data_IF_093636000679
#
_entry.id   IF_093636000679
#
_cell.length_a   1.000
_cell.length_b   1.000
_cell.length_c   1.000
_cell.angle_alpha   90.00
_cell.angle_beta   90.00
_cell.angle_gamma   90.00
#
_symmetry.space_group_name_H-M   'P 1'
#
loop_
_entity.id
_entity.type
_entity.pdbx_description
1 polymer ?
#
# COMPACT_ATOMS: atom_id res chain seq x y z
N UNK A 1 1.71 -1.66 19.80
CA UNK A 1 0.53 -2.80 20.22
C UNK A 1 -0.06 -4.02 19.98
N UNK A 2 -0.44 -4.93 20.60
CA UNK A 2 -0.20 -6.46 20.06
C UNK A 2 -1.45 -7.40 19.93
N UNK A 3 -2.52 -6.14 20.10
CA UNK A 3 -4.49 -6.49 19.53
C UNK A 3 -4.87 -6.08 18.20
N UNK A 4 -5.43 -6.86 17.72
CA UNK A 4 -5.39 -6.58 16.20
C UNK A 4 -6.98 -6.66 16.29
N UNK A 5 -8.05 -5.78 15.81
CA UNK A 5 -9.01 -5.37 15.91
C UNK A 5 -10.24 -5.37 14.28
N UNK A 6 -11.24 -5.75 13.97
CA UNK A 6 -11.68 -6.09 12.87
C UNK A 6 -12.69 -5.20 13.13
N UNK A 7 -12.69 -3.49 12.90
CA UNK A 7 -13.56 -2.79 12.85
C UNK A 7 -14.03 -2.15 11.62
N UNK A 8 -14.76 -1.59 11.33
CA UNK A 8 -15.28 -0.63 9.86
C UNK A 8 -14.86 0.01 9.70
N UNK A 9 -14.09 0.29 8.58
CA UNK A 9 -13.58 2.07 7.48
C UNK A 9 -15.00 2.12 6.56
N UNK A 10 -15.30 3.33 6.90
CA UNK A 10 -16.02 4.11 5.99
C UNK A 10 -15.52 4.09 4.64
N UNK A 11 -14.24 4.16 4.41
CA UNK A 11 -13.92 3.97 2.90
C UNK A 11 -14.45 2.59 2.36
N UNK A 12 -15.04 1.46 2.94
CA UNK A 12 -15.36 0.31 2.81
C UNK A 12 -16.48 0.00 2.47
N UNK A 13 -17.71 0.97 3.03
CA UNK A 13 -19.30 1.15 3.06
C UNK A 13 -19.56 0.94 1.33
N UNK A 14 -20.56 0.37 0.88
CA UNK A 14 -20.95 0.86 -0.10
C UNK A 14 -21.65 1.87 -0.51
N UNK A 15 -22.51 2.16 0.71
CA UNK A 15 -23.24 3.49 0.55
C UNK A 15 -22.73 4.71 0.73
N UNK A 16 -21.69 4.66 1.45
CA UNK A 16 -20.86 5.60 2.03
C UNK A 16 -20.03 6.99 1.18
N UNK A 17 -20.52 8.08 1.32
CA UNK A 17 -21.34 9.34 0.28
C UNK A 17 -19.53 9.37 -0.86
N UNK A 18 -19.58 9.12 -2.35
CA UNK A 18 -18.34 9.37 -3.25
C UNK A 18 -17.71 10.62 -2.93
N UNK A 19 -18.72 11.46 -2.77
CA UNK A 19 -17.73 12.87 -2.57
C UNK A 19 -16.56 12.92 -1.16
N UNK A 20 -17.24 12.82 -0.21
CA UNK A 20 -16.22 12.23 1.40
C UNK A 20 -15.28 11.02 1.12
N UNK A 21 -15.57 10.02 0.56
CA UNK A 21 -14.62 8.78 -0.05
C UNK A 21 -13.72 9.47 -0.68
N UNK A 22 -13.98 10.61 -1.88
CA UNK A 22 -12.96 10.73 -2.54
C UNK A 22 -12.10 12.05 -1.66
N UNK A 23 -12.38 12.38 -0.98
CA UNK A 23 -11.69 13.36 -0.61
C UNK A 23 -10.67 12.97 0.98
N UNK A 24 -10.90 12.04 1.31
CA UNK A 24 -10.37 11.16 1.55
C UNK A 24 -9.20 10.10 1.34
N UNK A 25 -9.44 10.06 0.58
CA UNK A 25 -8.38 9.08 -0.85
C UNK A 25 -7.54 10.25 -1.06
N UNK A 26 -7.89 11.30 -1.58
CA UNK A 26 -7.07 12.75 -2.19
C UNK A 26 -6.10 13.17 -0.83
N UNK A 27 -6.49 13.41 0.51
CA UNK A 27 -5.45 13.67 1.62
C UNK A 27 -4.42 12.22 1.95
N UNK A 28 -4.71 10.85 1.80
CA UNK A 28 -3.73 10.13 2.02
C UNK A 28 -3.14 10.01 0.74
N UNK A 29 -3.12 10.02 -0.51
CA UNK A 29 -2.45 10.36 -1.45
C UNK A 29 -1.71 11.97 -1.64
N UNK A 30 -1.93 12.50 -1.16
CA UNK A 30 -1.06 13.70 -1.20
C UNK A 30 0.15 13.51 0.34
N UNK A 31 -0.36 13.10 1.34
CA UNK A 31 0.71 12.81 2.72
C UNK A 31 1.52 11.46 2.23
N UNK A 32 0.81 10.52 1.47
CA UNK A 32 1.63 9.43 1.82
C UNK A 32 2.78 9.71 0.62
N UNK A 33 2.29 10.49 -0.34
CA UNK A 33 3.47 11.08 -1.44
C UNK A 33 4.63 12.12 -0.99
N UNK A 34 4.45 13.47 -0.39
CA UNK A 34 4.77 14.62 0.34
C UNK A 34 5.44 13.94 1.41
N UNK A 35 5.31 12.97 2.03
CA UNK A 35 5.73 12.18 3.16
C UNK A 35 6.99 11.05 2.66
N UNK A 36 6.98 10.89 1.70
CA UNK A 36 8.22 9.72 0.97
C UNK A 36 7.69 8.10 1.67
N UNK A 37 6.37 7.96 2.23
CA UNK A 37 5.82 7.09 3.22
C UNK A 37 6.82 5.39 3.24
N UNK A 38 7.16 5.73 1.75
CA UNK A 38 7.59 3.96 1.27
C UNK A 38 9.21 4.03 0.71
N UNK A 39 9.75 5.12 0.96
CA UNK A 39 11.11 5.89 0.67
C UNK A 39 11.99 4.49 1.76
N UNK A 40 12.04 4.80 2.93
CA UNK A 40 12.49 3.19 2.97
C UNK A 40 12.69 1.76 3.31
N UNK A 41 11.76 1.64 1.89
CA UNK A 41 11.55 0.30 1.81
C UNK A 41 12.37 0.01 0.55
N UNK A 42 12.96 0.75 -0.33
CA UNK A 42 13.57 0.75 -0.98
C UNK A 42 14.69 -0.15 -1.56
N UNK A 43 15.55 0.13 -0.63
CA UNK A 43 16.70 -1.20 -0.80
C UNK A 43 15.61 -2.54 -0.43
N UNK A 44 14.61 -3.23 0.50
CA UNK A 44 13.94 -4.24 0.08
C UNK A 44 13.49 -4.73 -1.00
N UNK A 45 12.62 -4.06 -1.73
CA UNK A 45 12.56 -3.88 -3.18
C UNK A 45 13.17 -4.56 -4.37
N UNK A 46 13.91 -3.45 -4.26
CA UNK A 46 15.56 -3.94 -5.08
C UNK A 46 16.20 -5.40 -4.81
N UNK A 47 16.39 -5.29 -3.38
CA UNK A 47 16.59 -7.10 -3.19
C UNK A 47 15.79 -8.05 -3.84
N UNK A 48 14.27 -7.95 -3.61
CA UNK A 48 13.13 -8.55 -4.12
C UNK A 48 13.21 -8.50 -5.74
N UNK A 49 13.44 -7.46 -6.61
CA UNK A 49 13.46 -7.67 -7.98
C UNK A 49 14.93 -8.33 -8.13
N UNK A 50 16.07 -8.13 -7.72
CA UNK A 50 17.71 -8.57 -7.94
C UNK A 50 17.27 -10.54 -7.61
N UNK A 51 16.66 -10.45 -6.39
CA UNK A 51 16.77 -12.00 -5.81
C UNK A 51 15.98 -13.00 -7.08
N UNK A 52 14.70 -12.02 -7.72
CA UNK A 52 13.38 -12.78 -8.23
C UNK A 52 13.76 -12.40 -10.07
N UNK A 53 15.05 -11.88 -10.48
CA UNK A 53 15.56 -11.83 -11.64
C UNK A 53 14.62 -10.59 -12.40
N UNK A 54 13.39 -10.20 -11.81
CA UNK A 54 12.58 -9.07 -11.98
C UNK A 54 12.95 -7.44 -12.02
N UNK A 55 12.37 -6.86 -13.15
CA UNK A 55 12.53 -5.46 -13.37
C UNK A 55 11.24 -4.49 -13.05
N UNK A 56 10.31 -5.50 -13.13
CA UNK A 56 8.84 -5.31 -12.71
C UNK A 56 8.40 -5.51 -11.66
N UNK A 57 7.84 -4.27 -10.58
CA UNK A 57 6.88 -4.35 -9.53
C UNK A 57 5.06 -4.63 -10.18
N UNK A 58 4.62 -5.85 -9.38
CA UNK A 58 3.49 -6.04 -9.70
C UNK A 58 2.49 -5.47 -8.88
N UNK A 59 2.07 -4.47 -8.60
CA UNK A 59 1.47 -3.47 -7.57
C UNK A 59 -0.40 -4.51 -7.35
N UNK A 60 -0.19 -4.74 -6.05
CA UNK A 60 -1.90 -5.71 -6.06
C UNK A 60 -2.44 -4.63 -5.29
N UNK A 61 -3.57 -4.06 -5.54
CA UNK A 61 -4.35 -3.33 -4.47
C UNK A 61 -4.37 -1.82 -4.93
N UNK A 62 -3.81 -1.72 -5.97
CA UNK A 62 -2.95 -0.39 -5.83
C UNK A 62 -3.68 0.64 -5.64
N UNK A 63 -5.03 0.36 -5.49
CA UNK A 63 -6.02 1.51 -6.01
C UNK A 63 -5.56 2.74 -7.23
N UNK A 64 -5.58 3.61 -6.55
CA UNK A 64 -5.05 5.00 -7.25
C UNK A 64 -3.74 5.16 -8.00
N UNK A 65 -2.77 4.21 -7.54
CA UNK A 65 -1.07 4.44 -7.49
C UNK A 65 -0.62 5.42 -6.64
N UNK A 66 -1.48 5.52 -5.36
CA UNK A 66 -1.04 7.03 -4.57
C UNK A 66 0.79 6.51 -4.33
N UNK A 67 1.35 7.30 -3.81
CA UNK A 67 3.03 7.04 -3.97
C UNK A 67 3.79 6.14 -4.42
N UNK A 68 2.75 5.58 -5.71
CA UNK A 68 4.27 4.81 -6.64
C UNK A 68 5.02 5.40 -7.37
N UNK A 69 4.67 6.75 -8.14
CA UNK A 69 5.76 7.65 -8.95
C UNK A 69 6.69 7.82 -8.29
N UNK A 70 6.51 8.29 -6.81
CA UNK A 70 7.91 8.81 -5.74
C UNK A 70 8.88 7.43 -5.15
N UNK A 71 8.01 6.38 -4.95
CA UNK A 71 8.86 5.20 -4.97
C UNK A 71 9.84 4.37 -6.17
N UNK A 72 9.09 4.64 -7.70
CA UNK A 72 9.54 4.18 -8.86
C UNK A 72 11.03 4.65 -8.76
N UNK A 73 10.89 6.33 -8.49
CA UNK A 73 11.87 7.17 -8.88
C UNK A 73 12.89 6.78 -8.09
N UNK A 74 12.62 6.83 -6.60
CA UNK A 74 13.71 6.29 -5.79
C UNK A 74 14.06 4.66 -6.01
N UNK A 75 13.38 4.17 -6.42
CA UNK A 75 14.14 2.71 -6.98
C UNK A 75 15.04 2.84 -7.87
N UNK A 76 14.41 3.40 -9.21
CA UNK A 76 15.48 3.96 -10.36
C UNK A 76 17.02 4.56 -9.68
N UNK A 77 17.12 5.61 -8.92
CA UNK A 77 17.60 6.01 -7.71
C UNK A 77 18.94 5.34 -7.50
N UNK A 78 18.13 4.54 -6.58
CA UNK A 78 18.43 3.32 -5.65
C UNK A 78 18.98 1.70 -6.90
N UNK A 79 19.68 2.21 -7.96
CA UNK A 79 20.57 1.22 -8.94
C UNK A 79 19.45 0.61 -9.62
N UNK A 80 18.04 0.30 -9.76
CA UNK A 80 17.28 -0.06 -10.39
C UNK A 80 16.86 0.66 -11.82
N UNK A 81 17.55 0.83 -12.89
CA UNK A 81 17.35 1.74 -13.75
C UNK A 81 16.64 1.43 -14.81
N UNK A 82 15.97 0.32 -15.03
CA UNK A 82 15.04 -0.50 -15.87
C UNK A 82 13.70 -0.78 -15.02
N UNK A 83 13.75 -0.13 -13.67
CA UNK A 83 12.48 -0.43 -12.77
C UNK A 83 11.32 -0.08 -13.44
N UNK A 84 10.24 -1.06 -13.60
CA UNK A 84 8.79 -0.28 -13.79
C UNK A 84 7.69 -0.65 -13.00
N UNK A 85 6.72 -0.27 -13.16
CA UNK A 85 5.35 -0.58 -12.24
C UNK A 85 4.50 -1.05 -13.21
N UNK A 86 3.66 -2.04 -12.56
CA UNK A 86 2.51 -2.25 -13.24
C UNK A 86 1.35 -2.64 -12.13
N UNK A 87 0.53 -1.45 -12.03
CA UNK A 87 -0.87 -1.28 -11.50
C UNK A 87 -1.87 -2.14 -11.41
N UNK A 88 -2.61 -3.01 -10.22
CA UNK A 88 -3.65 -3.58 -10.65
C UNK A 88 -4.36 -3.48 -9.57
N UNK A 89 -5.75 -4.23 -9.84
CA UNK A 89 -6.67 -3.39 -8.60
C UNK A 89 -7.60 -4.59 -8.96
N UNK A 90 -8.99 -5.12 -7.71
CA UNK A 90 -10.35 -5.55 -8.56
C UNK A 90 -10.99 -4.69 -8.85
N UNK A 91 -10.91 -3.19 -8.46
CA UNK A 91 -11.87 -2.29 -8.45
C UNK A 91 -10.78 -1.11 -9.57
N UNK A 92 -10.54 -1.46 -10.98
CA UNK A 92 -9.66 -0.72 -11.45
C UNK A 92 -9.73 1.00 -11.69
N UNK A 93 -8.72 1.82 -11.35
CA UNK A 93 -8.96 3.29 -11.81
C UNK A 93 -8.74 4.07 -12.80
N UNK A 94 -9.07 3.82 -14.05
CA UNK A 94 -8.58 4.53 -15.21
C UNK A 94 -8.25 5.33 -15.77
N UNK A 95 -8.98 6.08 -14.83
CA UNK A 95 -8.60 7.70 -15.20
C UNK A 95 -7.22 8.55 -14.30
N UNK A 96 -7.29 7.87 -13.25
CA UNK A 96 -6.16 7.81 -12.66
C UNK A 96 -4.77 7.65 -12.95
N UNK A 97 -4.61 6.33 -13.77
CA UNK A 97 -3.38 5.69 -13.94
C UNK A 97 -3.00 6.06 -15.72
N UNK A 98 -4.20 6.36 -16.43
CA UNK A 98 -3.76 7.20 -17.34
C UNK A 98 -2.85 8.52 -17.12
N UNK A 99 -3.42 8.84 -16.10
CA UNK A 99 -1.96 10.12 -16.02
C UNK A 99 -0.98 9.74 -15.47
N UNK A 100 -0.77 8.88 -14.55
CA UNK A 100 0.51 8.14 -14.05
C UNK A 100 1.29 7.93 -15.23
N UNK A 101 0.96 7.18 -16.53
CA UNK A 101 1.96 6.40 -17.10
C UNK A 101 1.79 7.65 -17.80
N UNK A 102 1.06 9.14 -18.28
CA UNK A 102 1.58 9.40 -19.20
C UNK A 102 2.93 10.55 -18.27
N UNK A 103 2.53 10.78 -17.04
CA UNK A 103 3.57 11.89 -16.64
C UNK A 103 4.75 10.73 -16.80
N UNK A 104 5.22 9.37 -16.42
CA UNK A 104 5.96 8.33 -16.29
C UNK A 104 6.41 8.02 -17.19
N UNK A 105 6.03 8.39 -19.12
CA UNK A 105 6.60 8.27 -19.97
C UNK A 105 6.53 6.69 -20.21
N UNK A 106 5.29 5.67 -19.75
CA UNK A 106 4.65 4.65 -19.56
C UNK A 106 5.61 3.59 -18.55
N UNK A 107 6.72 4.39 -17.60
CA UNK A 107 7.55 2.90 -16.79
C UNK A 107 6.20 3.04 -15.47
N UNK A 108 4.61 3.66 -15.68
CA UNK A 108 4.05 3.06 -14.62
C UNK A 108 3.04 2.69 -15.72
N UNK A 109 2.64 1.26 -15.81
CA UNK A 109 1.34 0.49 -16.81
C UNK A 109 0.46 0.57 -15.89
N UNK A 110 -0.74 0.18 -16.42
CA UNK A 110 -1.61 -0.86 -15.57
C UNK A 110 -2.06 -1.63 -16.12
N UNK A 111 -3.14 -2.70 -15.47
CA UNK A 111 -3.72 -3.73 -16.07
C UNK A 111 -5.57 -3.09 -16.15
N UNK A 112 -6.20 -2.67 -17.42
CA UNK A 112 -7.54 -2.60 -17.01
C UNK A 112 -8.94 -3.46 -16.33
N UNK A 113 -8.31 -4.87 -16.46
CA UNK A 113 -9.04 -5.39 -16.21
C UNK A 113 -9.42 -5.79 -14.40
N UNK A 114 -10.29 -5.92 -13.78
CA UNK A 114 -10.08 -6.78 -12.14
C UNK A 114 -9.12 -7.58 -12.59
N UNK A 115 -8.09 -7.10 -11.16
CA UNK A 115 -7.36 -8.44 -10.99
C UNK A 115 -7.66 -8.84 -9.83
N UNK A 116 -8.12 -9.99 -8.94
CA UNK A 116 -8.03 -10.31 -7.51
C UNK A 116 -6.63 -11.28 -7.21
N UNK A 117 -6.29 -10.56 -5.99
CA UNK A 117 -4.96 -10.24 -5.22
C UNK A 117 -4.95 -12.44 -4.83
N UNK A 118 -6.30 -12.91 -4.82
CA UNK A 118 -6.02 -14.52 -4.40
C UNK A 118 -6.21 -15.20 -5.46
N UNK A 119 -5.79 -14.91 -7.07
CA UNK A 119 -5.75 -15.25 -7.84
C UNK A 119 -5.21 -14.90 -9.43
N UNK A 120 -3.93 -14.43 -8.94
CA UNK A 120 -3.07 -13.19 -10.15
C UNK A 120 -3.06 -14.19 -11.23
N UNK A 121 -3.38 -13.59 -12.36
CA UNK A 121 -3.51 -14.26 -13.75
C UNK A 121 -1.92 -14.12 -14.40
N UNK A 122 -1.89 -15.48 -14.78
CA UNK A 122 -0.66 -16.13 -14.69
C UNK A 122 0.27 -15.08 -16.46
N UNK A 123 -0.37 -14.57 -17.04
CA UNK A 123 0.12 -12.98 -17.80
C UNK A 123 0.99 -11.92 -17.03
N UNK A 124 0.24 -11.48 -16.11
CA UNK A 124 0.61 -10.54 -15.48
C UNK A 124 1.74 -11.36 -14.31
N UNK A 125 3.05 -10.88 -15.25
CA UNK A 125 4.52 -11.24 -13.96
C UNK A 125 4.95 -9.74 -13.67
N UNK A 126 5.87 -10.18 -12.34
CA UNK A 126 7.04 -9.23 -11.86
C UNK A 126 6.83 -9.82 -10.32
N UNK A 127 7.78 -8.63 -9.51
CA UNK A 127 7.86 -9.16 -8.23
C UNK A 127 6.54 -8.22 -7.84
N UNK A 128 5.91 -9.43 -6.64
CA UNK A 128 4.17 -8.28 -6.13
C UNK A 128 4.63 -7.59 -5.06
N UNK A 129 3.86 -6.71 -5.24
CA UNK A 129 4.07 -5.82 -4.14
C UNK A 129 2.46 -5.42 -3.63
N UNK A 130 2.16 -5.26 -2.26
CA UNK A 130 1.12 -4.40 -2.12
C UNK A 130 1.11 -3.74 -0.85
N UNK A 131 0.82 -2.35 -0.92
CA UNK A 131 0.63 -0.97 -0.10
C UNK A 131 -0.34 -0.99 0.88
N UNK A 132 -0.44 -0.48 2.20
CA UNK A 132 -1.65 -0.02 2.49
C UNK A 132 -2.54 -0.54 2.43
N UNK A 133 -2.82 -1.66 1.83
CA UNK A 133 -3.87 -2.58 1.34
C UNK A 133 -4.08 -4.41 2.71
N UNK A 134 -2.95 -4.80 3.06
CA UNK A 134 -3.15 -6.16 3.30
C UNK A 134 -3.92 -5.93 4.62
N UNK A 135 -3.90 -4.86 5.52
CA UNK A 135 -4.68 -4.85 6.93
C UNK A 135 -5.93 -5.08 6.81
N UNK A 136 -6.96 -4.87 5.17
CA UNK A 136 -8.24 -5.49 5.47
C UNK A 136 -8.55 -6.96 4.78
N UNK A 137 -7.66 -7.49 4.78
CA UNK A 137 -7.29 -8.86 4.51
C UNK A 137 -7.88 -9.97 6.16
N UNK A 138 -8.33 -10.45 6.11
CA UNK A 138 -8.87 -11.32 7.23
C UNK A 138 -7.60 -12.49 7.13
N UNK A 139 -7.45 -13.24 8.35
CA UNK A 139 -6.18 -14.14 8.12
C UNK A 139 -6.26 -15.34 6.95
N UNK A 140 -7.33 -15.75 6.79
CA UNK A 140 -7.28 -16.88 5.51
C UNK A 140 -7.44 -16.34 4.68
N UNK A 141 -7.39 -15.24 4.12
CA UNK A 141 -7.74 -14.25 2.76
C UNK A 141 -6.03 -13.76 2.44
N UNK A 142 -5.37 -13.17 3.77
CA UNK A 142 -4.21 -12.86 4.01
C UNK A 142 -3.08 -13.99 3.29
N UNK A 143 -3.49 -15.09 4.00
CA UNK A 143 -2.60 -16.52 3.83
C UNK A 143 -3.00 -16.78 2.37
N UNK A 144 -3.95 -17.20 1.85
CA UNK A 144 -4.49 -17.31 0.33
C UNK A 144 -3.45 -16.27 -0.36
N UNK A 145 -3.42 -14.82 -0.63
CA UNK A 145 -2.87 -14.48 -1.23
C UNK A 145 -1.47 -14.34 -0.91
N UNK A 146 -0.75 -14.85 -0.10
CA UNK A 146 0.51 -15.29 0.20
C UNK A 146 0.79 -16.52 -0.61
N UNK A 147 -0.19 -17.40 -0.44
CA UNK A 147 -0.34 -18.78 -1.03
C UNK A 147 -0.28 -18.53 -2.48
N UNK A 148 -0.86 -17.77 -3.12
CA UNK A 148 -0.88 -17.64 -4.90
C UNK A 148 0.75 -16.70 -5.35
N UNK A 149 1.33 -16.27 -4.35
CA UNK A 149 2.63 -16.20 -4.68
C UNK A 149 3.56 -17.18 -4.80
N UNK A 150 3.91 -17.97 -3.59
CA UNK A 150 4.23 -19.31 -3.10
C UNK A 150 4.36 -19.90 -4.60
N UNK A 151 2.48 -20.22 -5.10
CA UNK A 151 1.78 -21.41 -5.65
C UNK A 151 2.97 -20.81 -7.13
N UNK A 152 2.40 -19.37 -7.58
CA UNK A 152 3.12 -19.00 -9.35
C UNK A 152 4.59 -18.98 -8.56
N UNK A 153 5.64 -19.19 -7.79
CA UNK A 153 6.67 -19.12 -7.66
C UNK A 153 7.23 -17.57 -7.88
N UNK A 154 6.83 -16.89 -7.67
CA UNK A 154 7.24 -15.25 -7.69
C UNK A 154 7.23 -14.51 -6.72
N UNK A 155 8.07 -14.08 -6.35
CA UNK A 155 8.13 -12.73 -4.96
C UNK A 155 6.84 -12.18 -4.39
N UNK A 156 7.06 -11.75 -3.26
CA UNK A 156 6.16 -10.69 -2.73
C UNK A 156 6.36 -10.09 -1.53
N UNK A 157 6.39 -8.70 -1.67
CA UNK A 157 6.14 -7.92 -0.57
C UNK A 157 5.17 -7.25 -0.37
N UNK A 158 4.91 -7.08 1.36
CA UNK A 158 4.11 -6.59 1.63
C UNK A 158 4.26 -5.24 2.22
N UNK A 159 3.92 -4.20 2.38
CA UNK A 159 4.31 -2.59 2.92
C UNK A 159 2.95 -2.28 3.65
N UNK A 160 2.79 -1.93 4.41
CA UNK A 160 2.05 -1.24 5.32
C UNK A 160 2.66 0.00 6.17
N UNK A 161 2.54 1.32 6.04
CA UNK A 161 2.66 2.56 6.04
C UNK A 161 2.80 2.93 7.61
N UNK A 162 2.26 1.73 8.38
CA UNK A 162 2.56 2.12 10.06
C UNK A 162 3.24 1.37 10.60
N UNK A 163 4.05 1.33 11.99
CA UNK A 163 4.26 0.82 12.99
C UNK A 163 3.36 -0.09 13.98
N UNK A 164 2.23 0.26 13.93
CA UNK A 164 1.16 -0.15 14.87
C UNK A 164 1.45 0.23 16.19
N UNK A 165 1.52 1.11 16.52
CA UNK A 165 1.97 1.50 17.79
C UNK A 165 1.42 2.72 18.47
N UNK A 166 0.78 3.37 19.86
CA UNK A 166 0.26 4.38 20.43
C UNK A 166 1.04 5.28 19.93
N UNK A 167 1.86 5.94 19.82
CA UNK A 167 2.50 6.91 19.18
C UNK A 167 1.83 7.31 17.60
N UNK A 168 1.67 6.59 17.21
CA UNK A 168 0.81 6.60 15.75
C UNK A 168 -0.49 7.20 15.84
N UNK A 169 -1.63 6.60 16.67
CA UNK A 169 -2.59 6.62 17.19
C UNK A 169 -2.81 8.21 17.34
N UNK A 170 -1.94 8.56 18.32
CA UNK A 170 -1.80 10.03 19.13
C UNK A 170 -1.17 11.09 17.89
N UNK A 171 -0.41 10.78 16.94
CA UNK A 171 -0.41 11.55 15.95
C UNK A 171 -1.60 11.64 14.97
N UNK A 172 -2.18 10.33 14.85
CA UNK A 172 -3.27 10.41 13.73
C UNK A 172 -4.45 11.24 14.73
N UNK A 173 -4.30 11.50 15.73
CA UNK A 173 -5.54 12.23 16.47
C UNK A 173 -5.07 13.67 16.87
N UNK A 174 -3.84 13.65 16.57
CA UNK A 174 -3.49 15.15 16.92
C UNK A 174 -2.91 15.93 16.07
N UNK A 175 -1.50 15.00 15.30
CA UNK A 175 -1.07 16.20 14.24
C UNK A 175 -1.82 16.46 12.83
N UNK A 176 -2.07 15.08 12.26
CA UNK A 176 -2.46 14.46 11.28
C UNK A 176 -4.12 15.27 10.77
N UNK A 177 -4.53 15.51 11.88
CA UNK A 177 -6.10 16.15 11.67
C UNK A 177 -5.70 17.61 11.08
N UNK A 178 -4.81 17.98 12.24
CA UNK A 178 -4.03 19.42 11.76
C UNK A 178 -3.83 19.85 10.75
N UNK A 179 -2.85 18.77 9.98
CA UNK A 179 -1.97 18.88 8.86
C UNK A 179 -2.90 18.76 7.73
N UNK A 180 -4.25 18.11 7.53
CA UNK A 180 -5.13 17.70 6.76
C UNK A 180 -6.23 19.49 7.13
N UNK A 181 -6.32 19.87 7.78
CA UNK A 181 -7.35 21.23 7.52
C UNK A 181 -6.13 22.13 6.75
N UNK A 182 -4.46 22.29 7.21
CA UNK A 182 -3.81 23.09 6.36
C UNK A 182 -3.19 22.98 5.28
N UNK A 183 -3.62 21.16 4.85
CA UNK A 183 -2.84 21.14 3.58
C UNK A 183 -4.02 20.86 2.45
N UNK A 184 -5.36 20.63 2.85
CA UNK A 184 -6.51 20.43 2.52
C UNK A 184 -6.37 21.58 0.79
N UNK A 185 -6.54 22.67 0.93
CA UNK A 185 -6.50 23.37 -0.04
C UNK A 185 -5.51 23.71 -1.12
N UNK A 186 -4.46 22.83 -1.23
CA UNK A 186 -3.31 22.64 -1.89
C UNK A 186 -3.24 20.71 -2.59
N UNK A 187 -4.33 20.15 -2.23
CA UNK A 187 -4.99 18.99 -2.77
C UNK A 187 -5.46 19.15 -4.31
N UNK A 188 -4.32 18.68 -5.29
CA UNK A 188 -5.16 19.03 -6.91
C UNK A 188 -6.19 17.87 -7.11
N UNK A 189 -6.83 17.45 -7.90
CA UNK A 189 -7.51 18.76 -8.78
C UNK A 189 -8.23 19.16 -7.32
N UNK A 190 -8.50 20.61 -7.93
CA UNK A 190 -9.49 21.54 -6.38
C UNK A 190 -11.01 21.31 -6.72
N UNK A 191 -11.34 21.07 -5.74
CA UNK A 191 -12.93 20.58 -5.38
C UNK A 191 -13.08 21.31 -4.67
N UNK A 192 -14.29 22.29 -4.59
CA UNK A 192 -15.20 22.76 -3.76
C UNK A 192 -15.72 22.25 -2.54
N UNK A 193 -16.41 21.07 -3.18
CA UNK A 193 -17.13 19.90 -2.03
C UNK A 193 -16.52 19.71 -1.09
N UNK A 194 -15.10 19.59 -1.30
CA UNK A 194 -13.70 19.07 0.11
C UNK A 194 -13.77 20.12 0.81
N UNK A 195 -13.98 21.34 0.76
CA UNK A 195 -13.14 22.21 1.39
C UNK A 195 -14.75 22.64 2.37
N UNK A 196 -15.50 22.41 1.31
CA UNK A 196 -16.99 22.26 2.63
C UNK A 196 -17.00 21.41 3.46
N UNK A 197 -16.59 19.98 3.06
CA UNK A 197 -16.96 18.80 4.19
C UNK A 197 -15.63 18.69 4.85
N UNK A 198 -14.68 19.67 4.08
CA UNK A 198 -13.20 19.79 5.38
C UNK A 198 -13.69 20.56 6.58
N UNK A 199 -14.55 22.07 6.17
CA UNK A 199 -14.07 22.85 7.21
C UNK A 199 -15.55 23.54 7.56
N UNK A 200 -16.92 23.45 7.10
CA UNK A 200 -18.32 23.49 7.52
C UNK A 200 -18.85 22.50 7.85
N UNK A 201 -18.54 21.13 7.69
CA UNK A 201 -18.97 20.40 7.41
C UNK A 201 -17.99 18.88 7.77
N UNK A 202 -17.46 18.89 8.33
CA UNK A 202 -16.25 17.96 9.02
C UNK A 202 -15.96 16.86 9.01
N UNK A 203 -16.40 16.24 8.08
CA UNK A 203 -17.02 14.80 7.07
C UNK A 203 -15.56 14.24 7.21
N UNK A 204 -15.04 14.83 6.10
CA UNK A 204 -13.76 14.28 6.00
C UNK A 204 -12.88 13.96 6.54
N UNK A 205 -12.35 15.06 7.65
CA UNK A 205 -11.35 14.85 8.80
C UNK A 205 -11.80 13.59 9.65
N UNK A 206 -13.34 13.83 10.03
CA UNK A 206 -13.51 12.63 11.21
C UNK A 206 -13.46 10.91 10.47
N UNK A 207 -14.02 11.46 9.48
CA UNK A 207 -13.92 9.56 8.68
C UNK A 207 -12.24 9.68 8.41
N UNK A 208 -11.28 10.37 8.17
CA UNK A 208 -10.09 10.28 8.31
C UNK A 208 -9.52 9.74 9.05
N UNK A 209 -9.74 10.56 10.17
CA UNK A 209 -9.32 10.07 11.48
C UNK A 209 -9.69 8.59 11.96
N UNK A 210 -10.88 8.36 11.68
CA UNK A 210 -11.57 7.03 12.26
C UNK A 210 -10.67 6.06 11.38
N UNK A 211 -10.88 5.56 9.86
CA UNK A 211 -10.09 5.20 9.02
C UNK A 211 -8.79 5.02 9.57
N UNK A 212 -7.67 5.72 9.55
CA UNK A 212 -6.67 5.92 10.06
C UNK A 212 -5.87 5.05 11.09
N UNK A 213 -6.98 5.43 12.35
CA UNK A 213 -7.22 4.77 13.34
C UNK A 213 -7.40 2.99 13.31
N UNK A 214 -8.51 2.67 12.86
CA UNK A 214 -9.04 1.69 11.75
C UNK A 214 -7.48 0.80 11.67
N UNK A 215 -7.46 0.85 10.43
CA UNK A 215 -6.11 0.37 9.69
C UNK A 215 -5.19 0.11 10.66
N UNK A 216 -4.69 1.26 11.54
CA UNK A 216 -3.68 0.81 12.57
C UNK A 216 -4.06 -0.35 13.13
N UNK A 217 -5.34 -0.36 14.26
CA UNK A 217 -5.39 -1.50 14.55
C UNK A 217 -6.04 -3.21 13.85
N UNK A 218 -6.20 -2.87 12.68
CA UNK A 218 -6.13 -3.85 11.58
C UNK A 218 -5.09 -4.15 11.14
N UNK A 219 -3.54 -3.91 11.31
CA UNK A 219 -2.81 -3.85 10.75
C UNK A 219 -2.22 -5.39 11.56
N UNK A 220 -1.40 -6.03 10.47
CA UNK A 220 -0.19 -7.43 11.05
C UNK A 220 0.64 -6.60 11.69
N UNK A 221 1.39 -7.34 12.72
CA UNK A 221 2.60 -6.99 13.47
C UNK A 221 3.49 -8.37 12.43
N UNK A 222 4.73 -7.79 12.64
CA UNK A 222 6.05 -8.73 12.17
C UNK A 222 5.51 -9.69 12.31
N UNK A 223 5.46 -10.57 13.75
CA UNK A 223 5.30 -11.48 13.98
C UNK A 223 3.98 -12.65 13.70
N UNK A 224 2.48 -11.88 12.96
CA UNK A 224 2.09 -11.97 12.55
C UNK A 224 1.47 -12.68 11.07
N UNK A 225 2.83 -11.16 10.53
CA UNK A 225 3.03 -11.62 9.10
C UNK A 225 3.90 -12.78 8.63
N UNK A 226 5.07 -13.12 9.53
CA UNK A 226 6.11 -14.30 9.53
C UNK A 226 4.84 -15.58 9.81
N UNK A 227 3.73 -15.11 10.92
CA UNK A 227 3.35 -16.75 10.93
C UNK A 227 2.21 -16.99 9.54
N UNK A 228 1.82 -16.39 8.82
CA UNK A 228 0.82 -15.96 7.93
C UNK A 228 1.95 -16.70 6.48
N UNK A 229 2.92 -15.53 6.26
CA UNK A 229 3.84 -17.00 5.39
C UNK A 229 4.37 -17.69 5.29
N UNK A 230 4.55 -18.87 7.24
CA UNK A 230 4.94 -20.04 7.04
C UNK A 230 3.83 -20.86 6.74
N UNK A 231 2.49 -20.01 7.16
CA UNK A 231 1.14 -21.04 6.73
C UNK A 231 0.80 -21.38 5.39
N UNK A 232 1.00 -20.04 4.92
CA UNK A 232 0.97 -20.29 3.08
C UNK A 232 2.46 -20.80 2.22
N UNK A 233 2.92 -21.26 2.95
CA UNK A 233 4.26 -21.90 2.47
C UNK A 233 4.85 -22.86 3.14
N UNK A 234 3.53 -24.18 3.38
CA UNK A 234 4.11 -25.39 4.16
C UNK A 234 5.55 -26.11 3.47
N UNK A 235 5.35 -26.12 2.13
CA UNK A 235 6.93 -26.51 1.59
C UNK A 235 8.18 -26.01 1.80
N UNK A 236 8.34 -24.88 2.54
CA UNK A 236 9.59 -24.00 2.63
C UNK A 236 10.04 -23.71 1.22
N UNK A 237 9.34 -23.31 0.21
CA UNK A 237 9.71 -22.97 -1.36
C UNK A 237 10.36 -21.51 -1.00
N UNK A 238 10.24 -20.74 -0.01
CA UNK A 238 10.44 -19.27 -0.09
C UNK A 238 10.99 -19.08 0.97
N UNK A 239 12.12 -18.00 0.59
CA UNK A 239 12.98 -17.40 2.39
C UNK A 239 11.83 -15.81 2.18
N UNK A 240 11.64 -15.67 4.04
CA UNK A 240 10.60 -14.79 4.20
C UNK A 240 11.23 -14.05 5.42
N UNK A 241 11.45 -12.88 4.85
CA UNK A 241 11.54 -11.70 5.78
C UNK A 241 10.66 -10.74 6.66
N UNK A 242 10.16 -10.70 7.48
CA UNK A 242 9.85 -9.68 8.21
C UNK A 242 10.21 -8.38 9.02
N UNK A 243 9.90 -7.23 9.17
CA UNK A 243 10.35 -6.24 10.19
C UNK A 243 9.72 -5.19 10.31
N UNK A 244 10.32 -4.05 10.31
CA UNK A 244 10.12 -2.70 10.28
C UNK A 244 10.88 -1.74 9.92
N UNK A 245 11.23 -1.19 8.67
CA UNK A 245 11.94 -0.17 8.25
C UNK A 245 11.10 1.47 8.59
N UNK A 246 12.25 1.96 9.15
CA UNK A 246 12.13 3.76 9.90
C UNK A 246 12.46 4.82 9.07
N UNK A 247 11.78 5.75 8.82
CA UNK A 247 12.33 7.09 7.67
C UNK A 247 13.13 8.06 8.92
N UNK A 248 14.08 8.72 8.82
CA UNK A 248 14.45 9.33 9.52
C UNK A 248 14.01 10.40 10.11
N UNK A 249 12.73 10.90 9.83
CA UNK A 249 12.23 11.69 10.83
C UNK A 249 10.85 11.04 11.29
N UNK A 250 10.85 10.21 11.14
CA UNK A 250 9.67 9.19 12.39
C UNK A 250 9.47 7.65 11.65
N UNK A 251 8.28 7.99 10.37
CA UNK A 251 7.28 7.42 10.22
C UNK A 251 7.72 5.45 9.60
N UNK A 252 7.24 4.91 10.30
CA UNK A 252 7.69 3.41 10.45
C UNK A 252 6.61 2.80 9.18
N UNK A 253 7.57 1.92 8.43
CA UNK A 253 7.01 1.01 7.69
C UNK A 253 7.13 -0.51 7.96
N UNK A 254 6.53 -1.15 8.50
CA UNK A 254 6.02 -2.81 8.68
C UNK A 254 5.81 -3.50 7.42
N UNK A 255 6.80 -4.17 7.13
CA UNK A 255 6.91 -5.35 6.18
C UNK A 255 7.32 -6.80 6.04
N UNK A 256 6.48 -7.52 5.21
CA UNK A 256 6.62 -8.56 4.92
C UNK A 256 7.48 -8.76 3.78
N UNK A 257 8.64 -9.27 3.35
CA UNK A 257 9.09 -10.04 2.06
C UNK A 257 9.33 -11.11 1.64
N UNK A 258 8.66 -12.05 0.30
CA UNK A 258 9.51 -13.28 0.12
C UNK A 258 9.55 -13.13 -1.33
N UNK A 259 10.81 -14.43 -1.58
CA UNK A 259 10.80 -15.21 -2.67
C UNK A 259 11.70 -16.28 -2.80
N UNK A 260 11.15 -17.29 -4.06
CA UNK A 260 11.94 -18.06 -3.86
C UNK A 260 12.79 -18.52 -3.70
N UNK A 261 13.74 -19.80 -2.69
CA UNK A 261 14.74 -20.06 -2.32
C UNK A 261 15.43 -20.62 -3.54
N UNK A 262 16.48 -20.49 -3.48
CA UNK A 262 17.34 -20.97 -5.20
C UNK A 262 17.43 -22.53 -4.79
N UNK A 263 16.84 -22.78 -6.20
CA UNK A 263 17.38 -24.31 -6.14
C UNK A 263 18.51 -24.80 -5.64
N UNK A 264 19.49 -25.05 -4.78
CA UNK A 264 20.77 -25.92 -4.97
C UNK A 264 20.67 -27.11 -6.06
#
# INVERSE_FOLDING_TARGET
MRFRLRLFEFEDLPWFPAVIRAGMMDYLRFMISALGIYRPIVPLLAEGLRRTGQTRLLELGAGAGGGTQTLLAALQDHGQPTATVMLTDLYPQPAAWADLAERTGGAIGHEPEPVNALAVPAHLTGYRTIFSAFHHFPPEVAEAVLHDAVRAGTGIGVFEGAGKHWGELLLAWTVLPVAQLLLTPFFRPFRLSRLVFTYLVPLIPLCTIWDGSVSLLRMYSPKELLALAHQADPGRQFVWQTGKKRHWWGPQVTYLVGWPACRS
#
